data_IF_152940795729
#
_entry.id   IF_152940795729
#
_cell.length_a   1.000
_cell.length_b   1.000
_cell.length_c   1.000
_cell.angle_alpha   90.00
_cell.angle_beta   90.00
_cell.angle_gamma   90.00
#
_symmetry.space_group_name_H-M   'P 1'
#
loop_
_entity.id
_entity.type
_entity.pdbx_description
1 polymer ?
#
# COMPACT_ATOMS: atom_id res chain seq x y z
N UNK A 1 -10.71 -5.33 0.39
CA UNK A 1 -10.03 -4.84 0.12
C UNK A 1 -8.55 -4.42 -0.33
N UNK A 2 -8.32 -5.99 -1.28
CA UNK A 2 -6.61 -6.27 -1.46
C UNK A 2 -6.27 -5.57 -2.90
N UNK A 3 -7.11 -5.32 -3.77
CA UNK A 3 -6.76 -4.58 -4.94
C UNK A 3 -6.54 -3.29 -4.93
N UNK A 4 -7.44 -2.69 -3.97
CA UNK A 4 -6.69 -0.90 -3.31
C UNK A 4 -5.52 -1.20 -2.90
N UNK A 5 -4.92 -1.85 -1.56
CA UNK A 5 -4.18 -1.97 -0.68
C UNK A 5 -3.10 -2.17 -1.87
N UNK A 6 -3.17 -3.05 -3.21
CA UNK A 6 -1.99 -3.58 -3.44
C UNK A 6 -2.09 -2.10 -4.63
N UNK A 7 -3.06 -1.81 -5.32
CA UNK A 7 -2.51 -1.15 -6.16
C UNK A 7 -1.75 0.23 -5.51
N UNK A 8 -2.19 1.10 -4.06
CA UNK A 8 -1.65 1.66 -3.46
C UNK A 8 -0.72 1.79 -3.24
N UNK A 9 -0.01 0.39 -2.64
CA UNK A 9 1.23 -0.06 -2.44
C UNK A 9 2.53 0.21 -3.67
N UNK A 10 1.71 0.03 -5.27
CA UNK A 10 2.29 0.10 -6.27
C UNK A 10 2.72 1.51 -6.56
N UNK A 11 1.45 1.85 -6.24
CA UNK A 11 1.40 3.87 -6.31
C UNK A 11 2.51 4.74 -5.43
N UNK A 12 2.83 4.62 -3.99
CA UNK A 12 3.47 4.93 -3.22
C UNK A 12 4.99 4.53 -3.59
N UNK A 13 5.17 3.22 -4.16
CA UNK A 13 6.77 3.09 -4.00
C UNK A 13 7.07 3.90 -5.82
N UNK A 14 6.21 4.02 -6.58
CA UNK A 14 6.64 4.94 -7.88
C UNK A 14 6.65 6.18 -7.28
N UNK A 15 5.60 6.92 -6.47
CA UNK A 15 5.35 8.28 -6.62
C UNK A 15 6.61 8.60 -4.98
N UNK A 16 7.05 7.76 -3.94
CA UNK A 16 7.95 7.95 -3.31
C UNK A 16 9.13 7.83 -3.94
N UNK A 17 10.03 6.84 -4.83
CA UNK A 17 10.36 6.59 -5.53
C UNK A 17 10.95 7.97 -6.48
N UNK A 18 10.13 8.35 -7.19
CA UNK A 18 10.69 9.79 -8.10
C UNK A 18 10.73 11.00 -6.86
N UNK A 19 9.97 10.85 -5.96
CA UNK A 19 9.77 11.82 -5.03
C UNK A 19 11.02 12.57 -3.90
N UNK A 20 11.84 11.01 -3.73
CA UNK A 20 13.15 10.83 -3.36
C UNK A 20 14.13 11.72 -4.45
N UNK A 21 14.13 11.70 -5.79
CA UNK A 21 14.81 12.56 -6.51
C UNK A 21 14.26 13.73 -7.03
N UNK A 22 13.42 14.61 -6.48
CA UNK A 22 13.00 15.74 -6.70
C UNK A 22 13.49 16.86 -5.13
N UNK A 23 14.89 17.50 -5.87
CA UNK A 23 15.39 18.30 -4.95
C UNK A 23 14.83 19.88 -5.17
N UNK A 24 14.34 19.85 -3.75
CA UNK A 24 13.66 21.91 -4.05
C UNK A 24 12.77 21.77 -2.86
N UNK A 25 12.39 23.22 -2.14
CA UNK A 25 11.70 23.79 -0.82
C UNK A 25 10.51 23.19 -0.72
N UNK A 26 9.93 22.94 -2.03
CA UNK A 26 8.39 22.31 -1.52
C UNK A 26 8.60 21.06 -1.71
N UNK A 27 9.25 20.17 -1.98
CA UNK A 27 9.46 18.68 -2.60
C UNK A 27 9.02 17.82 -1.16
N UNK A 28 9.17 18.66 0.06
CA UNK A 28 8.51 17.82 0.94
C UNK A 28 7.03 17.65 1.50
N UNK A 29 6.71 19.50 1.39
CA UNK A 29 5.04 19.38 1.41
C UNK A 29 4.15 18.50 0.20
N UNK A 30 4.49 18.77 -0.86
CA UNK A 30 3.88 17.56 -2.02
C UNK A 30 4.07 16.43 -1.34
N UNK A 31 5.03 15.83 -0.91
CA UNK A 31 5.26 14.25 -0.56
C UNK A 31 4.53 13.87 0.82
N UNK A 32 4.16 14.67 1.59
CA UNK A 32 3.17 14.72 2.16
C UNK A 32 1.44 14.48 2.16
N UNK A 33 1.41 15.58 1.22
CA UNK A 33 -0.05 15.69 0.60
C UNK A 33 -0.31 14.20 -0.43
N UNK A 34 0.51 13.77 -0.87
CA UNK A 34 0.71 13.24 -1.37
C UNK A 34 0.57 11.28 -0.90
N UNK A 35 1.84 11.57 -0.31
CA UNK A 35 2.20 9.86 0.05
C UNK A 35 1.41 10.07 1.34
N UNK A 36 1.14 10.43 2.39
CA UNK A 36 0.47 10.73 3.27
C UNK A 36 -0.64 10.82 3.56
N UNK A 37 -1.46 12.09 2.30
CA UNK A 37 -2.65 12.37 2.84
C UNK A 37 -3.13 11.48 1.32
N UNK A 38 -2.75 11.90 -0.04
CA UNK A 38 -3.93 11.18 -0.46
C UNK A 38 -4.00 9.42 -0.59
N UNK A 39 -2.62 8.81 -0.87
CA UNK A 39 -2.37 7.49 -0.72
C UNK A 39 -2.57 7.04 0.63
N UNK A 40 -2.63 7.49 2.01
CA UNK A 40 -3.12 7.23 3.06
C UNK A 40 -4.56 6.76 3.29
N UNK A 41 -5.14 8.02 2.29
CA UNK A 41 -6.19 7.96 2.60
C UNK A 41 -7.04 6.90 1.46
N UNK A 42 -6.15 6.49 0.45
CA UNK A 42 -6.55 5.58 -0.70
C UNK A 42 -6.45 4.09 -0.01
N UNK A 43 -5.62 3.58 0.24
CA UNK A 43 -5.25 2.52 1.12
C UNK A 43 -5.96 2.47 2.65
N UNK A 44 -6.48 1.32 2.82
CA UNK A 44 -6.49 1.26 4.45
C UNK A 44 -6.48 -0.07 4.98
N UNK A 45 -5.38 -0.01 6.15
CA UNK A 45 -5.53 -0.88 7.01
C UNK A 45 -6.54 -1.79 7.88
N UNK A 46 -7.42 -0.52 8.73
CA UNK A 46 -8.54 -0.97 9.09
C UNK A 46 -9.46 -1.42 8.78
N UNK A 47 -9.34 -1.47 7.29
CA UNK A 47 -10.86 -2.61 6.51
C UNK A 47 -10.28 -3.65 6.39
N UNK A 48 -8.78 -3.84 6.06
CA UNK A 48 -8.46 -5.09 5.93
C UNK A 48 -7.92 -6.35 7.44
N UNK A 49 -8.15 -5.31 8.55
CA UNK A 49 -8.12 -5.79 9.51
C UNK A 49 -9.84 -6.38 10.19
N UNK A 50 -11.01 -5.85 9.86
CA UNK A 50 -11.92 -6.19 10.23
C UNK A 50 -12.16 -7.53 9.37
N UNK A 51 -11.97 -7.07 8.01
CA UNK A 51 -12.24 -8.15 6.40
C UNK A 51 -11.54 -9.75 7.38
N UNK A 52 -10.06 -9.95 7.86
CA UNK A 52 -9.71 -10.85 8.17
C UNK A 52 -9.96 -11.29 9.42
N UNK A 53 -10.38 -10.25 10.18
CA UNK A 53 -11.27 -10.81 11.67
C UNK A 53 -12.45 -11.48 11.68
N UNK A 54 -13.19 -11.26 10.14
CA UNK A 54 -14.96 -11.24 10.34
C UNK A 54 -14.21 -13.02 9.52
N UNK A 55 -12.98 -12.66 8.54
CA UNK A 55 -12.95 -14.32 8.04
C UNK A 55 -12.48 -15.51 9.17
N UNK A 56 -11.82 -15.26 10.11
CA UNK A 56 -11.24 -16.16 11.00
C UNK A 56 -12.73 -16.67 12.19
N UNK A 57 -13.86 -15.78 12.55
CA UNK A 57 -14.96 -16.00 12.69
C UNK A 57 -16.05 -16.37 12.69
N UNK A 58 -15.68 -16.58 10.85
CA UNK A 58 -16.17 -17.52 9.80
C UNK A 58 -15.93 -18.90 9.73
N UNK A 59 -14.92 -19.15 10.54
CA UNK A 59 -13.98 -20.67 10.21
C UNK A 59 -12.92 -20.94 8.99
N UNK A 60 -13.10 -19.52 8.25
CA UNK A 60 -12.53 -19.41 7.18
C UNK A 60 -11.05 -19.10 6.85
N UNK A 61 -10.37 -19.65 8.55
CA UNK A 61 -8.67 -19.64 8.48
C UNK A 61 -7.84 -19.52 7.27
N UNK A 62 -7.48 -20.62 6.19
CA UNK A 62 -7.23 -20.95 5.04
C UNK A 62 -7.45 -19.91 4.36
N UNK A 63 -8.29 -19.27 4.04
CA UNK A 63 -8.72 -18.00 3.21
C UNK A 63 -8.00 -16.64 3.59
N UNK A 64 -8.25 -16.50 4.85
CA UNK A 64 -7.74 -15.31 5.37
C UNK A 64 -6.37 -15.49 5.83
N UNK A 65 -5.43 -16.87 6.02
CA UNK A 65 -4.32 -16.40 5.80
C UNK A 65 -3.57 -16.17 4.22
N UNK A 66 -4.53 -16.93 3.50
CA UNK A 66 -3.91 -16.35 1.98
C UNK A 66 -4.11 -15.12 1.61
N UNK A 67 -5.28 -14.48 1.91
CA UNK A 67 -5.74 -12.95 2.05
C UNK A 67 -4.71 -11.88 2.74
N UNK A 68 -4.21 -12.57 3.76
CA UNK A 68 -3.14 -11.87 4.45
C UNK A 68 -1.56 -11.95 4.04
N UNK A 69 -1.45 -12.76 3.15
CA UNK A 69 -0.05 -13.30 3.02
C UNK A 69 -0.03 -12.51 1.76
N UNK A 70 -1.14 -12.51 0.91
CA UNK A 70 -1.13 -12.05 -0.53
C UNK A 70 -1.19 -9.93 -0.54
N UNK A 71 -1.77 -9.84 0.58
CA UNK A 71 -1.44 -8.33 1.17
C UNK A 71 -0.29 -7.96 1.29
N UNK A 72 0.48 -8.64 2.07
CA UNK A 72 1.90 -8.25 2.61
C UNK A 72 2.95 -8.45 1.62
N UNK A 73 2.81 -9.62 1.01
CA UNK A 73 3.90 -9.97 0.23
C UNK A 73 3.88 -9.55 -0.98
N UNK A 74 2.69 -9.51 -1.47
CA UNK A 74 2.19 -8.99 -2.66
C UNK A 74 2.29 -7.14 -3.09
N UNK A 75 1.87 -6.44 -1.75
CA UNK A 75 2.20 -5.41 -1.16
C UNK A 75 3.95 -4.72 -1.32
N UNK A 76 4.31 -5.44 -0.77
CA UNK A 76 5.66 -5.57 -1.00
C UNK A 76 6.34 -5.51 -2.08
N UNK A 77 5.72 -6.71 -2.63
CA UNK A 77 6.35 -6.55 -4.50
C UNK A 77 6.20 -6.02 -5.04
N UNK A 78 4.86 -4.72 -4.81
CA UNK A 78 4.69 -3.95 -5.86
C UNK A 78 5.10 -3.31 -5.16
N UNK A 79 4.95 -2.42 -4.15
CA UNK A 79 6.04 -1.23 -3.96
C UNK A 79 7.36 -1.13 -4.43
N UNK A 80 7.91 -2.47 -4.31
CA UNK A 80 9.47 -2.46 -5.04
C UNK A 80 9.70 -2.36 -6.60
N UNK A 81 8.60 -2.98 -7.01
CA UNK A 81 8.31 -2.69 -8.08
C UNK A 81 7.99 -1.44 -8.66
N UNK A 82 7.29 -0.79 -8.05
CA UNK A 82 7.36 1.28 -8.40
C UNK A 82 8.21 1.41 -7.89
N UNK A 83 9.32 1.45 -7.07
CA UNK A 83 10.32 2.09 -7.07
C UNK A 83 11.50 1.74 -7.83
N UNK A 84 11.66 0.41 -8.58
CA UNK A 84 11.90 0.28 -9.50
C UNK A 84 11.97 0.86 -10.62
N UNK A 85 10.84 0.91 -11.16
CA UNK A 85 9.82 1.69 -12.45
C UNK A 85 10.22 3.37 -11.88
N UNK A 86 10.22 4.00 -10.90
CA UNK A 86 10.47 5.24 -10.59
C UNK A 86 12.06 5.68 -10.52
N UNK A 87 13.07 4.54 -10.72
CA UNK A 87 14.68 4.61 -10.68
C UNK A 87 15.10 4.96 -12.12
#
# INVERSE_FOLDING_TARGET
MLCINLLGSLAIGYLGGFMLKMQGNYSQLIADVMLTGFLGGFTTFSAFMIESTEGLLNKRARGVAFFVGVSIVGGMALAWIGQRLSS
#
